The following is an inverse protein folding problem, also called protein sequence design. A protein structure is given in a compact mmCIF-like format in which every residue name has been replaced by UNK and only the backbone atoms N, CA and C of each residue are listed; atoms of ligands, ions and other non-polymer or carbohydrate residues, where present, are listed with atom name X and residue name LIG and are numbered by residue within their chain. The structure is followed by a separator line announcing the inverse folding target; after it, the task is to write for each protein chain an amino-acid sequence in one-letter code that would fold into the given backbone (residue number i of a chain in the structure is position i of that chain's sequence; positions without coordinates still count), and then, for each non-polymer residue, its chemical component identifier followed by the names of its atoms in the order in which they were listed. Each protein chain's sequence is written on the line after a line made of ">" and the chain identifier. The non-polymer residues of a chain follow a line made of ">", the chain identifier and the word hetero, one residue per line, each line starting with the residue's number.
data_IF_390368129069
#
_entry.id   IF_390368129069
#
_cell.length_a   1.000
_cell.length_b   1.000
_cell.length_c   1.000
_cell.angle_alpha   90.00
_cell.angle_beta   90.00
_cell.angle_gamma   90.00
#
_symmetry.space_group_name_H-M   'P 1'
#
loop_
_entity.id
_entity.type
_entity.pdbx_description
1 polymer ?
#
# COMPACT_ATOMS: atom_id res chain seq x y z
N UNK A 1 -12.35 -3.82 18.95
CA UNK A 1 -11.79 -3.05 18.24
C UNK A 1 -10.81 -3.20 18.51
N UNK A 2 -9.56 -3.10 17.77
CA UNK A 2 -8.23 -3.26 17.70
C UNK A 2 -7.66 -1.68 17.88
N UNK A 3 -7.42 -1.05 18.76
CA UNK A 3 -6.72 0.39 18.92
C UNK A 3 -4.95 -0.07 18.68
N UNK A 4 -4.13 -0.49 17.81
CA UNK A 4 -3.30 -0.24 17.12
C UNK A 4 -3.04 0.49 16.80
N UNK A 5 -3.32 1.06 15.82
CA UNK A 5 -3.55 2.38 14.80
C UNK A 5 -2.87 3.47 15.88
N UNK A 6 -2.43 4.18 15.91
CA UNK A 6 -1.76 5.47 16.11
C UNK A 6 -2.01 6.87 15.60
N UNK A 7 -1.71 6.29 14.64
CA UNK A 7 -2.01 7.82 13.60
C UNK A 7 -2.41 6.89 12.08
N UNK A 8 -3.07 8.20 11.51
CA UNK A 8 -3.50 8.14 10.38
C UNK A 8 -3.64 9.31 9.45
N UNK A 9 -3.05 9.31 7.90
CA UNK A 9 -3.40 10.47 7.36
C UNK A 9 -3.35 9.99 5.81
N UNK A 10 -3.97 10.78 5.30
CA UNK A 10 -4.18 10.37 3.78
C UNK A 10 -3.58 11.30 2.60
N UNK A 11 -3.22 11.51 1.60
CA UNK A 11 -2.52 12.48 0.54
C UNK A 11 -3.25 12.51 -0.87
N UNK A 12 -4.09 12.82 -1.26
CA UNK A 12 -4.00 12.88 -2.59
C UNK A 12 -3.61 13.32 -3.85
N UNK A 13 -2.37 12.52 -4.39
CA UNK A 13 -1.49 13.75 -6.00
C UNK A 13 -2.30 13.72 -6.88
N UNK A 14 -3.22 14.33 -7.16
CA UNK A 14 -3.98 14.21 -8.56
C UNK A 14 -2.82 13.85 -10.05
N UNK A 15 -1.22 14.37 -10.15
CA UNK A 15 -0.53 14.46 -10.76
C UNK A 15 -0.25 12.81 -11.25
N UNK A 16 -0.19 12.13 -10.14
CA UNK A 16 0.47 10.71 -10.46
C UNK A 16 -0.73 9.96 -10.21
N UNK A 17 -2.02 10.66 -9.78
CA UNK A 17 -3.37 9.84 -9.50
C UNK A 17 -3.18 8.93 -8.12
N UNK A 18 -1.87 9.09 -7.57
CA UNK A 18 -1.55 8.14 -6.45
C UNK A 18 -2.20 8.81 -4.95
N UNK A 19 -2.91 7.74 -4.56
CA UNK A 19 -3.83 7.85 -2.50
C UNK A 19 -1.95 7.51 -2.37
N UNK A 20 -1.35 8.50 -1.45
CA UNK A 20 -0.21 8.57 -0.01
C UNK A 20 -0.84 8.13 1.51
N UNK A 21 -0.63 6.73 1.76
CA UNK A 21 -1.55 6.60 3.00
C UNK A 21 -0.57 6.22 4.33
N UNK A 22 -0.90 7.45 4.95
CA UNK A 22 0.45 7.03 6.13
C UNK A 22 -0.46 5.81 7.31
N UNK A 23 0.55 5.27 7.60
CA UNK A 23 0.17 4.33 9.20
C UNK A 23 1.13 4.46 9.93
N UNK A 24 0.65 4.96 11.28
CA UNK A 24 1.50 4.49 12.41
C UNK A 24 0.77 3.40 13.23
N UNK A 25 1.50 2.48 13.71
CA UNK A 25 0.89 1.46 14.94
C UNK A 25 2.04 1.27 16.12
N UNK A 26 1.56 1.07 16.80
CA UNK A 26 2.06 1.27 18.34
C UNK A 26 3.14 -0.18 18.24
N UNK A 27 2.57 -1.53 17.96
CA UNK A 27 3.52 -2.30 17.61
C UNK A 27 3.90 -2.35 16.27
N UNK A 28 5.12 -2.43 15.50
CA UNK A 28 5.83 -2.62 14.45
C UNK A 28 5.50 -3.93 13.54
N UNK A 29 5.08 -5.43 14.68
CA UNK A 29 4.49 -5.95 13.93
C UNK A 29 3.10 -6.33 13.98
N UNK A 30 2.10 -5.38 13.67
CA UNK A 30 0.72 -5.15 13.68
C UNK A 30 0.80 -5.40 11.66
N UNK A 31 -0.35 -6.44 11.52
CA UNK A 31 -0.80 -6.40 10.02
C UNK A 31 -1.65 -5.24 9.60
N UNK A 32 -1.61 -4.81 8.68
CA UNK A 32 -3.26 -4.03 7.78
C UNK A 32 -4.56 -5.11 8.11
N UNK A 33 -5.72 -4.22 8.78
CA UNK A 33 -6.51 -5.39 8.57
C UNK A 33 -7.04 -5.72 7.43
N UNK A 34 -7.68 -6.77 7.43
CA UNK A 34 -7.93 -7.60 5.53
C UNK A 34 -8.68 -6.64 5.10
N UNK A 35 -9.92 -6.25 6.16
CA UNK A 35 -11.20 -5.19 5.46
C UNK A 35 -10.33 -3.86 4.68
N UNK A 36 -9.22 -2.92 5.56
CA UNK A 36 -8.65 -1.91 4.78
C UNK A 36 -7.94 -2.88 3.10
N UNK A 37 -6.87 -3.75 3.25
CA UNK A 37 -6.46 -4.17 2.32
C UNK A 37 -7.95 -4.41 0.84
N UNK A 38 -8.56 -5.28 1.46
CA UNK A 38 -9.62 -5.32 0.34
C UNK A 38 -10.29 -4.22 -0.39
N UNK A 39 -10.44 -2.89 0.74
CA UNK A 39 -11.02 -1.49 0.52
C UNK A 39 -10.01 -1.14 -0.75
N UNK A 40 -9.08 -1.24 -0.45
CA UNK A 40 -7.85 -0.26 -0.88
C UNK A 40 -7.60 -1.43 -2.61
N UNK A 41 -8.00 -2.42 -2.43
CA UNK A 41 -7.78 -3.76 -3.83
C UNK A 41 -9.40 -3.13 -4.83
N UNK A 42 -10.45 -2.78 -3.89
CA UNK A 42 -11.24 -2.65 -5.01
C UNK A 42 -11.04 -1.22 -5.14
N UNK A 43 -11.30 0.00 -4.85
CA UNK A 43 -10.12 1.23 -5.04
C UNK A 43 -9.31 0.95 -6.43
N UNK A 44 -8.17 0.54 -6.54
CA UNK A 44 -7.86 0.14 -7.47
C UNK A 44 -8.20 -0.40 -8.43
N UNK A 45 -8.78 -1.12 -8.40
CA UNK A 45 -10.06 -1.88 -9.47
C UNK A 45 -10.96 -0.52 -10.42
N UNK A 46 -10.95 -0.56 -9.07
CA UNK A 46 -12.51 0.87 -9.88
C UNK A 46 -11.50 1.91 -10.52
N UNK A 47 -10.48 2.07 -10.43
CA UNK A 47 -9.63 3.11 -10.49
C UNK A 47 -10.28 4.34 -10.41
N UNK A 48 -10.80 4.68 -9.20
CA UNK A 48 -11.43 5.76 -8.31
C UNK A 48 -10.99 5.71 -7.32
N UNK A 49 -10.52 6.87 -6.38
CA UNK A 49 -10.98 7.20 -4.86
C UNK A 49 -11.95 7.52 -4.25
N UNK A 50 -12.59 7.07 -2.96
CA UNK A 50 -13.69 7.04 -2.35
C UNK A 50 -14.24 8.75 -2.89
N UNK A 51 -13.58 10.01 -3.37
CA UNK A 51 -14.31 10.96 -3.49
C UNK A 51 -14.65 11.02 -4.91
N UNK A 52 -14.48 10.30 -5.78
CA UNK A 52 -14.43 10.00 -8.00
C UNK A 52 -13.35 10.76 -7.82
N UNK A 53 -12.68 10.85 -7.35
CA UNK A 53 -10.82 11.15 -8.50
C UNK A 53 -10.53 9.64 -9.13
N UNK A 54 -9.67 10.03 -10.27
CA UNK A 54 -8.96 8.88 -10.80
C UNK A 54 -8.15 8.34 -10.32
N UNK A 55 -7.68 7.35 -9.99
CA UNK A 55 -6.39 6.68 -8.95
C UNK A 55 -5.82 5.56 -9.68
N UNK A 56 -4.84 5.40 -10.11
CA UNK A 56 -4.13 4.41 -10.86
C UNK A 56 -2.81 3.80 -9.76
N UNK A 57 -2.35 4.41 -8.35
CA UNK A 57 -1.73 4.08 -7.77
C UNK A 57 -2.12 4.43 -6.17
N UNK A 58 -2.02 3.55 -5.28
CA UNK A 58 -2.22 3.43 -3.35
C UNK A 58 -0.38 3.54 -3.27
N UNK A 59 0.05 4.03 -2.47
CA UNK A 59 1.01 3.72 -1.82
C UNK A 59 0.91 3.90 -0.41
N UNK A 60 1.72 2.90 0.73
CA UNK A 60 1.03 3.04 1.77
C UNK A 60 2.87 3.07 3.02
N UNK A 61 2.28 4.44 3.47
CA UNK A 61 4.04 4.92 4.27
C UNK A 61 3.70 4.54 5.56
N UNK A 62 4.81 3.21 6.33
CA UNK A 62 4.59 3.36 7.65
C UNK A 62 5.33 4.25 8.41
N UNK A 63 5.38 4.77 9.75
CA UNK A 63 6.60 5.13 10.57
C UNK A 63 7.79 4.24 10.62
N UNK A 64 7.61 2.95 10.26
CA UNK A 64 8.41 2.09 10.93
C UNK A 64 8.85 0.89 9.54
N UNK A 65 9.91 0.89 9.49
CA UNK A 65 10.71 0.02 7.98
C UNK A 65 10.18 -1.23 8.42
N UNK A 66 10.21 -2.29 10.17
CA UNK A 66 9.58 -3.27 10.20
C UNK A 66 8.55 -3.61 9.94
N UNK A 67 7.38 -2.43 10.24
CA UNK A 67 6.09 -2.56 9.50
C UNK A 67 5.84 -2.75 8.32
N UNK A 68 6.92 -1.32 7.27
CA UNK A 68 6.82 -1.98 5.84
C UNK A 68 7.14 -3.75 5.24
N UNK A 69 8.30 -3.90 6.32
CA UNK A 69 8.64 -5.22 5.97
C UNK A 69 7.20 -6.28 6.35
N UNK A 70 6.83 -5.80 7.73
CA UNK A 70 5.89 -6.99 7.62
C UNK A 70 4.46 -6.97 6.93
N UNK A 71 4.41 -5.96 6.23
CA UNK A 71 3.41 -6.02 5.76
C UNK A 71 3.22 -6.07 3.85
N UNK A 72 4.55 -5.82 3.27
CA UNK A 72 5.21 -5.93 2.42
C UNK A 72 4.82 -7.34 1.20
N UNK A 73 4.96 -7.74 1.97
CA UNK A 73 4.12 -9.75 0.79
C UNK A 73 2.61 -9.01 0.80
N UNK A 74 1.60 -9.22 1.39
CA UNK A 74 0.19 -8.86 0.74
C UNK A 74 0.27 -7.42 0.38
N UNK A 75 0.83 -6.67 0.80
CA UNK A 75 0.52 -5.05 0.00
C UNK A 75 1.08 -5.21 -1.52
N UNK A 76 1.85 -5.66 -1.85
CA UNK A 76 2.52 -6.06 -3.27
C UNK A 76 1.89 -7.19 -3.88
N UNK A 77 0.97 -7.82 -3.37
CA UNK A 77 -0.06 -9.43 -4.06
C UNK A 77 -0.91 -8.26 -4.56
N UNK A 78 -1.07 -6.84 -3.84
CA UNK A 78 -2.33 -6.53 -4.14
C UNK A 78 -2.19 -4.65 -4.90
N UNK A 79 -0.59 -4.53 -5.45
CA UNK A 79 -0.05 -3.71 -6.46
C UNK A 79 -0.34 -2.48 -5.78
N UNK A 80 -0.25 -2.52 -4.05
CA UNK A 80 0.06 -1.25 -3.76
C UNK A 80 1.39 -1.41 -2.98
N UNK A 81 2.04 0.19 -3.57
CA UNK A 81 3.31 0.58 -3.30
C UNK A 81 3.53 0.73 -1.49
N UNK A 82 4.95 0.01 -0.64
CA UNK A 82 4.78 -0.03 0.12
C UNK A 82 6.18 1.04 0.79
N UNK A 83 6.08 1.94 1.99
CA UNK A 83 6.98 2.70 2.01
C UNK A 83 7.18 2.71 3.79
N UNK A 84 8.36 3.68 3.77
CA UNK A 84 8.78 3.69 5.34
C UNK A 84 8.96 4.76 5.81
N UNK A 85 9.14 6.19 7.07
CA UNK A 85 9.37 7.24 7.03
C UNK A 85 8.09 7.71 7.14
N UNK A 86 8.27 9.33 6.58
CA UNK A 86 6.45 10.24 6.74
C UNK A 86 6.09 10.66 5.57
N UNK A 87 5.03 10.88 4.56
CA UNK A 87 4.81 11.34 3.96
C UNK A 87 5.69 12.90 3.07
N UNK A 88 6.13 12.98 3.68
CA UNK A 88 6.88 14.05 2.57
C UNK A 88 8.52 13.34 2.39
N UNK A 89 8.94 12.80 3.23
CA UNK A 89 10.20 11.73 3.43
C UNK A 89 9.94 10.27 2.58
N UNK A 90 9.37 9.89 2.02
CA UNK A 90 8.98 8.05 2.25
C UNK A 90 10.00 7.63 1.19
N UNK A 91 10.73 6.77 1.78
CA UNK A 91 11.51 5.75 1.45
C UNK A 91 10.62 4.46 1.30
N UNK A 92 10.82 3.91 -0.50
CA UNK A 92 10.11 2.70 -0.88
C UNK A 92 10.75 1.32 0.04
N UNK A 93 9.81 0.69 0.27
CA UNK A 93 10.22 -0.50 1.17
C UNK A 93 10.98 -1.53 -0.14
N UNK A 94 12.07 -2.31 -0.25
CA UNK A 94 12.39 -3.05 -0.97
C UNK A 94 12.68 -4.48 0.31
N UNK A 95 12.40 -5.50 -0.49
CA UNK A 95 13.10 -6.80 0.58
C UNK A 95 14.12 -7.27 0.00
N UNK A 96 14.82 -7.78 0.54
CA UNK A 96 15.99 -8.05 0.09
C UNK A 96 15.93 -9.43 -0.44
N UNK A 97 14.68 -10.60 -0.61
CA UNK A 97 14.02 -11.10 -1.96
C UNK A 97 13.38 -10.69 -3.37
N UNK A 98 13.55 -9.28 -3.33
CA UNK A 98 13.27 -8.43 -4.22
C UNK A 98 11.68 -8.11 -3.81
N UNK A 99 11.09 -7.84 -4.54
CA UNK A 99 9.62 -7.25 -4.97
C UNK A 99 8.95 -8.51 -5.62
N UNK A 100 8.08 -9.47 -5.06
CA UNK A 100 7.61 -10.74 -5.40
C UNK A 100 7.07 -10.73 -6.81
N UNK A 101 7.58 -11.00 -7.67
CA UNK A 101 7.62 -10.81 -9.39
C UNK A 101 6.29 -11.21 -9.96
N UNK A 102 5.68 -10.19 -9.70
CA UNK A 102 3.81 -10.10 -10.36
C UNK A 102 4.64 -9.85 -12.16
N UNK A 103 5.32 -10.78 -12.75
CA UNK A 103 5.50 -10.27 -14.39
C UNK A 103 4.13 -10.54 -14.73
N UNK A 104 3.32 -9.52 -14.92
CA UNK A 104 1.85 -9.92 -15.69
C UNK A 104 1.87 -9.85 -17.06
N UNK A 105 2.39 -10.84 -17.51
CA UNK A 105 3.22 -11.05 -19.13
C UNK A 105 3.31 -12.00 -19.28
N UNK A 106 3.05 -13.80 -18.08
CA UNK A 106 3.55 -14.74 -18.82
C UNK A 106 2.50 -15.88 -18.42
N UNK A 107 1.41 -15.56 -18.58
CA UNK A 107 -0.02 -16.55 -18.45
C UNK A 107 -1.09 -16.53 -18.87
N UNK A 108 -1.75 -15.85 -20.31
CA UNK A 108 -2.83 -15.80 -20.67
C UNK A 108 -1.98 -16.50 -21.91
N UNK A 109 -2.19 -18.28 -21.77
CA UNK A 109 -2.00 -18.93 -22.82
C UNK A 109 -3.53 -18.76 -24.07
N UNK A 110 -3.11 -17.54 -24.61
CA UNK A 110 -3.73 -18.15 -26.25
C UNK A 110 -3.18 -18.36 -26.75
N UNK A 111 -3.08 -19.81 -27.53
CA UNK A 111 -2.45 -20.11 -28.63
C UNK A 111 -4.46 -20.60 -29.48
#
# INVERSE_FOLDING_TARGET
>A
MSDFLKNSETRYDASQKALWVYREFDDAKTLLPPAELQGWSKQLQSGKTPAGEALEHINIVFSQQKTAEYNHQPLSFSKIGVYYGDLDNATRYQSEDGDPGFDTRSDFGIE
#
